data_IF_772127567869
#
_entry.id   IF_772127567869
#
_cell.length_a   1.000
_cell.length_b   1.000
_cell.length_c   1.000
_cell.angle_alpha   90.00
_cell.angle_beta   90.00
_cell.angle_gamma   90.00
#
_symmetry.space_group_name_H-M   'P 1'
#
loop_
_entity.id
_entity.type
_entity.pdbx_description
1 polymer ?
#
# COMPACT_ATOMS: atom_id res chain seq x y z
N UNK A 1 33.83 -19.63 -8.76
CA UNK A 1 33.36 -19.66 -7.73
C UNK A 1 33.58 -18.66 -7.02
N UNK A 2 32.63 -16.90 -7.27
CA UNK A 2 33.41 -15.80 -6.52
C UNK A 2 32.62 -15.84 -5.14
N UNK A 3 33.71 -15.63 -3.93
CA UNK A 3 33.48 -16.14 -2.69
C UNK A 3 33.13 -14.40 -2.12
N UNK A 4 32.34 -14.22 -1.49
CA UNK A 4 32.45 -13.03 -0.70
C UNK A 4 32.56 -13.43 0.39
N UNK A 5 33.17 -12.52 1.70
CA UNK A 5 33.21 -12.82 2.71
C UNK A 5 32.82 -11.70 3.82
N UNK A 6 31.56 -11.76 4.32
CA UNK A 6 31.35 -10.93 5.39
C UNK A 6 31.74 -11.12 6.62
N UNK A 7 32.20 -10.11 7.28
CA UNK A 7 32.50 -10.24 8.76
C UNK A 7 31.01 -10.83 9.66
N UNK A 8 31.54 -12.08 10.57
CA UNK A 8 30.07 -11.86 11.69
C UNK A 8 29.57 -11.29 12.58
N UNK A 9 30.64 -10.42 12.79
CA UNK A 9 30.20 -9.11 13.83
C UNK A 9 29.35 -7.74 12.92
N UNK A 10 29.30 -7.78 12.12
CA UNK A 10 28.51 -6.54 10.99
C UNK A 10 27.24 -7.00 11.48
N UNK A 11 26.39 -8.12 12.11
CA UNK A 11 25.13 -8.78 11.39
C UNK A 11 24.52 -9.07 12.81
N UNK A 12 23.30 -8.06 13.16
CA UNK A 12 22.97 -8.28 14.46
C UNK A 12 21.23 -8.34 14.53
N UNK A 13 20.91 -9.11 14.97
CA UNK A 13 19.45 -9.61 15.02
C UNK A 13 18.91 -9.65 13.70
N UNK A 14 19.59 -10.22 12.81
CA UNK A 14 19.21 -10.94 11.11
C UNK A 14 18.81 -9.39 10.74
N UNK A 15 19.86 -8.68 10.85
CA UNK A 15 19.32 -7.12 9.92
C UNK A 15 20.15 -7.40 8.48
N UNK A 16 20.95 -8.45 7.89
CA UNK A 16 21.53 -8.59 6.75
C UNK A 16 20.88 -9.05 5.68
N UNK A 17 20.87 -8.32 4.56
CA UNK A 17 19.91 -8.65 3.50
C UNK A 17 20.69 -8.62 2.63
N UNK A 18 20.81 -9.45 1.16
CA UNK A 18 22.11 -9.45 0.05
C UNK A 18 21.14 -9.34 -1.17
N UNK A 19 21.07 -8.37 -1.67
CA UNK A 19 20.39 -8.31 -3.05
C UNK A 19 21.16 -7.82 -4.06
N UNK A 20 21.31 -7.99 -5.66
CA UNK A 20 21.64 -7.37 -6.88
C UNK A 20 21.53 -6.40 -6.71
N UNK A 21 22.56 -5.39 -7.19
CA UNK A 21 22.60 -3.81 -7.18
C UNK A 21 21.28 -3.41 -8.25
N UNK A 22 20.53 -4.16 -9.21
CA UNK A 22 19.69 -3.31 -9.77
C UNK A 22 18.31 -3.49 -9.10
N UNK A 23 18.37 -4.59 -8.30
CA UNK A 23 17.02 -4.75 -7.48
C UNK A 23 16.72 -3.86 -6.49
N UNK A 24 18.05 -3.40 -5.30
CA UNK A 24 18.24 -2.70 -4.57
C UNK A 24 17.83 -1.01 -5.61
N UNK A 25 18.06 -0.68 -6.59
CA UNK A 25 17.75 0.43 -6.99
C UNK A 25 16.60 0.68 -7.54
N UNK A 26 15.92 -0.56 -7.87
CA UNK A 26 14.64 -0.44 -8.37
C UNK A 26 13.53 -0.12 -7.30
N UNK A 27 13.90 -1.28 -5.98
CA UNK A 27 13.46 -1.48 -4.63
C UNK A 27 13.04 -0.11 -3.92
N UNK A 28 14.40 0.79 -4.31
CA UNK A 28 14.61 2.22 -3.62
C UNK A 28 14.01 3.55 -4.29
N UNK A 29 13.57 3.37 -5.89
CA UNK A 29 12.89 4.03 -6.61
C UNK A 29 11.21 4.23 -6.43
N UNK A 30 10.85 2.54 -6.49
CA UNK A 30 9.89 2.88 -5.87
C UNK A 30 9.09 2.91 -4.22
N UNK A 31 9.80 3.26 -3.63
CA UNK A 31 9.99 3.38 -2.24
C UNK A 31 8.98 4.86 -1.85
N UNK A 32 7.91 4.41 -1.82
CA UNK A 32 7.00 5.04 -1.46
C UNK A 32 7.28 5.44 -0.20
N UNK A 33 7.10 6.98 0.24
CA UNK A 33 7.43 7.55 2.13
C UNK A 33 5.72 6.88 2.45
N UNK A 34 5.79 6.16 3.46
CA UNK A 34 5.02 5.48 4.11
C UNK A 34 4.76 6.42 5.53
N UNK A 35 3.73 7.08 5.02
CA UNK A 35 3.21 8.35 6.15
C UNK A 35 2.29 7.54 6.60
N UNK A 36 2.09 6.99 7.92
CA UNK A 36 1.43 6.53 8.72
C UNK A 36 0.49 7.94 9.61
N UNK A 37 -0.89 8.24 9.24
CA UNK A 37 -1.32 9.02 9.59
C UNK A 37 -1.98 9.11 11.42
N UNK A 38 -1.47 9.62 12.44
CA UNK A 38 -1.86 9.91 13.54
C UNK A 38 -2.99 10.57 14.13
N UNK A 39 -4.12 9.99 15.29
CA UNK A 39 -4.97 11.06 15.98
C UNK A 39 -6.45 9.81 15.17
N UNK A 40 -7.33 10.44 16.02
CA UNK A 40 -8.81 10.79 15.94
C UNK A 40 -9.29 10.56 14.45
N UNK A 41 -8.97 11.32 13.53
CA UNK A 41 -9.41 11.37 12.25
C UNK A 41 -8.65 10.36 11.62
N UNK A 42 -7.51 9.80 11.65
CA UNK A 42 -6.74 8.46 11.08
C UNK A 42 -7.39 7.20 11.66
N UNK A 43 -7.71 6.95 12.89
CA UNK A 43 -8.87 6.24 13.22
C UNK A 43 -9.72 6.11 12.64
N UNK A 44 -10.41 7.30 12.39
CA UNK A 44 -11.69 6.93 11.90
C UNK A 44 -12.07 6.56 10.46
N UNK A 45 -11.05 7.14 10.16
CA UNK A 45 -10.23 6.57 8.55
C UNK A 45 -10.26 4.98 8.28
N UNK A 46 -9.33 4.63 9.09
CA UNK A 46 -9.11 3.15 9.41
C UNK A 46 -9.67 2.35 9.18
N UNK A 47 -11.08 3.02 9.98
CA UNK A 47 -12.15 2.13 10.32
C UNK A 47 -13.65 2.03 8.90
N UNK A 48 -13.50 3.65 7.98
CA UNK A 48 -14.03 3.42 7.24
C UNK A 48 -13.41 2.68 5.79
N UNK A 49 -12.50 2.79 5.48
CA UNK A 49 -11.92 2.19 4.89
C UNK A 49 -11.86 0.17 5.05
N UNK A 50 -11.77 -0.34 6.24
CA UNK A 50 -12.40 -1.58 6.65
C UNK A 50 -13.23 -2.18 6.34
N UNK A 51 -13.92 -1.10 6.92
CA UNK A 51 -15.92 -1.27 6.67
C UNK A 51 -15.96 -1.37 5.05
N UNK A 52 -15.72 -0.05 4.22
CA UNK A 52 -15.75 -0.56 3.10
C UNK A 52 -15.00 -1.96 1.73
N UNK A 53 -13.92 -2.27 2.63
CA UNK A 53 -13.30 -3.45 2.01
C UNK A 53 -14.22 -4.64 2.47
N UNK A 54 -14.72 -4.96 3.60
CA UNK A 54 -15.95 -5.91 3.85
C UNK A 54 -16.46 -5.83 3.62
N UNK A 55 -17.85 -4.95 2.84
CA UNK A 55 -18.47 -4.20 1.93
C UNK A 55 -18.38 -5.11 0.64
N UNK A 56 -17.05 -4.54 0.01
CA UNK A 56 -16.81 -4.81 -1.18
C UNK A 56 -16.87 -6.11 -1.16
N UNK A 57 -15.96 -7.47 -0.31
CA UNK A 57 -16.04 -8.58 -0.41
C UNK A 57 -17.05 -9.43 -0.23
N UNK A 58 -18.57 -8.48 0.40
CA UNK A 58 -19.60 -9.00 0.25
C UNK A 58 -20.68 -9.23 -0.84
N UNK A 59 -19.86 -8.05 -1.97
CA UNK A 59 -20.91 -7.92 -3.04
C UNK A 59 -21.48 -6.39 -2.86
N UNK A 60 -21.52 -5.58 -2.19
CA UNK A 60 -22.03 -5.11 -1.50
C UNK A 60 -21.69 -3.61 -2.36
N UNK A 61 -21.67 -3.28 -3.43
CA UNK A 61 -21.20 -2.73 -4.71
C UNK A 61 -22.05 -2.41 -5.73
N UNK A 62 -21.89 -0.80 -5.97
CA UNK A 62 -22.90 -0.42 -7.44
C UNK A 62 -21.65 0.10 -8.04
N UNK A 63 -22.29 -0.32 -9.25
CA UNK A 63 -21.37 0.19 -10.57
C UNK A 63 -21.23 1.88 -10.89
N UNK A 64 -20.14 2.29 -10.72
CA UNK A 64 -20.05 3.80 -10.63
C UNK A 64 -21.19 5.01 -12.12
N UNK A 65 -21.59 3.91 -13.15
CA UNK A 65 -22.67 4.57 -13.91
C UNK A 65 -24.07 4.73 -12.64
N UNK A 66 -23.84 3.70 -12.11
CA UNK A 66 -25.63 4.06 -10.80
C UNK A 66 -25.41 5.00 -10.49
N UNK A 67 -23.92 4.80 -9.34
CA UNK A 67 -23.69 5.99 -8.56
C UNK A 67 -23.75 7.18 -9.14
N UNK A 68 -23.00 7.39 -9.98
CA UNK A 68 -22.69 8.87 -10.97
C UNK A 68 -24.79 9.36 -11.13
N UNK A 69 -25.21 8.55 -11.67
CA UNK A 69 -26.55 8.80 -12.01
C UNK A 69 -27.44 9.37 -10.97
N UNK A 70 -27.25 8.82 -9.57
CA UNK A 70 -27.98 8.59 -8.93
C UNK A 70 -27.92 10.16 -8.21
N UNK A 71 -26.48 10.04 -7.42
CA UNK A 71 -25.74 11.19 -6.71
C UNK A 71 -24.90 12.50 -7.45
N UNK A 72 -24.78 12.49 -8.83
CA UNK A 72 -24.25 13.23 -9.52
C UNK A 72 -24.42 13.53 -11.14
N UNK A 73 -25.65 13.65 -10.99
CA UNK A 73 -26.34 13.40 -12.47
C UNK A 73 -25.57 14.47 -13.68
N UNK A 74 -24.87 15.33 -13.49
CA UNK A 74 -24.37 16.35 -13.96
C UNK A 74 -22.99 15.93 -13.95
N UNK A 75 -22.78 15.12 -13.57
CA UNK A 75 -21.31 14.23 -14.15
C UNK A 75 -21.66 13.43 -14.88
N UNK A 76 -22.99 12.40 -15.00
CA UNK A 76 -23.16 11.28 -16.02
C UNK A 76 -23.45 11.70 -17.15
N UNK A 77 -23.67 13.29 -17.52
CA UNK A 77 -23.55 13.19 -18.89
C UNK A 77 -22.74 13.27 -20.22
N UNK A 78 -22.87 12.22 -20.86
CA UNK A 78 -21.37 12.45 -21.55
C UNK A 78 -22.39 13.63 -22.43
#
# INVERSE_FOLDING_TARGET
MNTITIPRGLIKNDDLVVLPRREYESMKARMFPIFFLKGKNAKSLDKRVSGGLTEYRKGKTETLESFLKKEYPELHKK
#
